data_IF_738533611042
#
_entry.id   IF_738533611042
#
_cell.length_a   1.000
_cell.length_b   1.000
_cell.length_c   1.000
_cell.angle_alpha   90.00
_cell.angle_beta   90.00
_cell.angle_gamma   90.00
#
_symmetry.space_group_name_H-M   'P 1'
#
loop_
_entity.id
_entity.type
_entity.pdbx_description
1 polymer ?
#
# COMPACT_ATOMS: atom_id res chain seq x y z
N UNK A 1 5.23 16.25 -20.11
CA UNK A 1 5.13 16.07 -18.42
C UNK A 1 5.97 17.01 -17.69
N UNK A 2 5.50 18.30 -17.37
CA UNK A 2 6.25 18.99 -16.86
C UNK A 2 7.08 18.52 -15.16
N UNK A 3 8.20 18.54 -15.06
CA UNK A 3 8.63 17.72 -14.24
C UNK A 3 8.68 18.66 -13.14
N UNK A 4 8.19 18.65 -12.10
CA UNK A 4 7.99 18.74 -10.31
C UNK A 4 8.69 19.33 -9.75
N UNK A 5 9.62 20.06 -9.16
CA UNK A 5 10.35 20.57 -8.47
C UNK A 5 10.36 20.52 -7.54
N UNK A 6 10.38 19.97 -5.89
CA UNK A 6 10.54 19.57 -4.65
C UNK A 6 11.48 21.10 -3.69
N UNK A 7 10.68 21.82 -2.65
CA UNK A 7 11.16 23.03 -2.43
C UNK A 7 11.08 22.68 -1.02
N UNK A 8 12.14 23.00 -0.23
CA UNK A 8 12.36 22.99 1.40
C UNK A 8 11.45 23.72 2.23
N UNK A 9 10.26 23.80 2.90
CA UNK A 9 9.80 24.77 3.41
C UNK A 9 10.74 25.46 4.80
N UNK A 10 11.83 24.63 5.06
CA UNK A 10 12.02 25.11 6.58
C UNK A 10 13.96 26.00 5.90
N UNK A 11 13.77 25.97 4.09
CA UNK A 11 14.89 27.15 3.87
C UNK A 11 14.15 28.52 3.62
N UNK A 12 15.65 29.36 3.65
CA UNK A 12 15.34 30.73 3.70
C UNK A 12 14.43 30.85 2.45
N UNK A 13 13.47 31.60 2.43
CA UNK A 13 13.10 32.53 1.29
C UNK A 13 13.95 33.20 0.55
N UNK A 14 15.03 33.64 0.86
CA UNK A 14 16.28 34.57 0.07
C UNK A 14 17.15 33.03 -1.04
N UNK A 15 17.26 32.27 -0.18
CA UNK A 15 17.54 30.98 -1.11
C UNK A 15 16.75 30.74 -2.17
N UNK A 16 15.70 30.37 -1.97
CA UNK A 16 14.81 29.93 -2.44
C UNK A 16 14.16 30.65 -3.68
N UNK A 17 13.96 32.14 -3.19
CA UNK A 17 14.03 32.87 -4.73
C UNK A 17 15.35 33.62 -5.36
N UNK A 18 16.54 32.46 -5.52
CA UNK A 18 17.43 32.73 -5.55
C UNK A 18 17.47 31.90 -6.69
N UNK A 19 17.35 30.48 -5.89
CA UNK A 19 17.06 29.08 -6.58
C UNK A 19 16.23 29.33 -8.12
N UNK A 20 14.77 30.16 -7.31
CA UNK A 20 13.89 29.57 -8.12
C UNK A 20 13.33 31.05 -8.26
N UNK A 21 13.66 32.05 -9.05
CA UNK A 21 13.26 33.10 -9.44
C UNK A 21 11.48 33.23 -9.26
N UNK A 22 10.76 32.29 -9.83
CA UNK A 22 9.45 32.92 -9.96
C UNK A 22 8.74 32.56 -8.81
N UNK A 23 9.26 31.93 -7.91
CA UNK A 23 8.69 31.78 -6.84
C UNK A 23 8.62 33.48 -5.72
N UNK A 24 8.91 34.20 -5.96
CA UNK A 24 9.00 35.43 -5.93
C UNK A 24 7.58 36.17 -6.16
N UNK A 25 6.68 35.88 -7.24
CA UNK A 25 5.79 36.20 -7.90
C UNK A 25 4.61 35.23 -7.31
N UNK A 26 5.21 33.65 -6.74
CA UNK A 26 4.09 33.03 -6.43
C UNK A 26 3.86 33.55 -5.22
N UNK A 27 4.69 33.64 -3.72
CA UNK A 27 4.69 34.33 -3.06
C UNK A 27 3.64 36.07 -3.10
N UNK A 28 4.21 36.76 -3.62
CA UNK A 28 3.02 38.32 -3.77
C UNK A 28 2.00 37.84 -3.96
N UNK A 29 1.54 36.69 -5.15
CA UNK A 29 0.07 36.51 -5.50
C UNK A 29 -0.45 36.03 -3.90
N UNK A 30 0.23 35.29 -3.24
CA UNK A 30 -0.19 34.74 -1.61
C UNK A 30 -0.68 35.69 -0.79
N UNK A 31 -0.16 37.10 -0.88
CA UNK A 31 -0.59 38.29 -0.07
C UNK A 31 1.51 38.40 0.37
N UNK A 32 2.23 38.11 -0.24
CA UNK A 32 3.21 38.97 0.68
C UNK A 32 4.25 39.70 -0.23
N UNK A 33 3.18 40.89 0.14
CA UNK A 33 3.24 42.77 -0.74
C UNK A 33 4.43 42.72 -0.96
N UNK A 34 5.22 43.08 0.65
CA UNK A 34 6.50 43.66 0.44
C UNK A 34 7.60 42.57 -0.36
N UNK A 35 7.55 41.31 -0.57
CA UNK A 35 8.34 40.37 -1.14
C UNK A 35 9.25 41.06 -1.87
N UNK A 36 8.59 42.10 -2.83
CA UNK A 36 9.07 42.19 -4.47
C UNK A 36 10.51 43.93 -3.64
N UNK A 37 9.70 44.60 -2.48
CA UNK A 37 10.61 45.62 -2.10
C UNK A 37 12.66 45.21 -1.90
N UNK A 38 13.23 45.82 -2.58
CA UNK A 38 14.26 44.99 -2.71
C UNK A 38 15.15 45.31 -0.70
N UNK A 39 15.41 46.64 -0.19
CA UNK A 39 15.54 46.35 1.17
C UNK A 39 14.89 45.07 1.84
N UNK A 40 13.76 45.29 1.65
CA UNK A 40 13.20 44.38 2.76
C UNK A 40 13.30 42.25 2.35
N UNK A 41 13.36 42.41 1.06
CA UNK A 41 13.74 41.17 0.91
C UNK A 41 15.32 41.02 1.15
N UNK A 42 16.39 41.76 0.52
CA UNK A 42 17.56 41.43 1.26
C UNK A 42 17.94 41.04 2.62
N UNK A 43 16.92 41.78 3.73
CA UNK A 43 17.41 41.58 5.03
C UNK A 43 16.02 40.57 5.79
N UNK A 44 15.36 40.65 5.60
CA UNK A 44 13.94 39.92 6.21
C UNK A 44 13.84 38.67 6.06
N UNK A 45 14.54 38.09 4.60
CA UNK A 45 14.17 36.86 3.45
C UNK A 45 15.30 35.63 4.01
N UNK A 46 16.44 36.15 4.08
CA UNK A 46 18.19 35.98 4.73
C UNK A 46 17.64 35.11 5.66
N UNK A 47 17.09 35.22 6.57
CA UNK A 47 16.61 34.51 7.92
C UNK A 47 15.21 34.15 8.61
N UNK A 48 14.18 34.45 7.34
CA UNK A 48 12.60 34.06 7.28
C UNK A 48 13.09 32.78 6.44
N UNK A 49 12.50 32.16 6.89
CA UNK A 49 11.96 30.55 6.76
C UNK A 49 10.51 30.35 6.05
N UNK A 50 10.27 29.82 4.51
CA UNK A 50 8.84 29.56 3.53
C UNK A 50 7.88 29.29 5.16
N UNK A 51 8.35 28.43 5.37
CA UNK A 51 7.07 27.88 6.60
C UNK A 51 6.91 28.65 7.92
N UNK A 52 7.96 29.34 8.39
CA UNK A 52 7.51 30.24 9.49
C UNK A 52 6.75 31.89 8.30
N UNK A 53 7.23 31.71 7.40
CA UNK A 53 6.38 33.02 7.24
C UNK A 53 4.88 32.92 6.94
N UNK A 54 4.60 31.31 6.03
CA UNK A 54 3.27 31.08 5.87
C UNK A 54 1.92 31.33 6.97
N UNK A 55 3.13 30.50 8.31
CA UNK A 55 2.40 30.30 9.46
C UNK A 55 2.13 31.82 10.27
N UNK A 56 3.02 32.28 9.87
CA UNK A 56 2.58 33.70 10.56
C UNK A 56 1.47 34.60 10.07
N UNK A 57 1.69 34.33 8.70
CA UNK A 57 0.92 35.12 7.87
C UNK A 57 -1.01 34.84 7.95
N UNK A 58 -1.24 33.40 8.41
CA UNK A 58 -2.22 32.25 8.70
C UNK A 58 -2.63 31.88 7.14
N UNK A 59 -1.86 32.03 5.83
CA UNK A 59 -2.13 30.99 5.06
C UNK A 59 -2.24 29.90 4.95
N UNK A 60 -3.81 29.12 4.44
CA UNK A 60 -4.12 28.00 4.47
C UNK A 60 -2.77 27.39 3.80
N UNK A 61 -3.05 25.91 4.22
CA UNK A 61 -1.99 25.08 3.86
C UNK A 61 -2.54 24.12 2.20
N UNK A 62 -3.74 24.28 1.99
CA UNK A 62 -4.26 23.40 0.93
C UNK A 62 -3.89 25.10 -0.11
N UNK A 63 -4.46 25.80 -0.03
CA UNK A 63 -4.29 27.40 -0.84
C UNK A 63 -2.86 27.52 -1.43
N UNK A 64 -2.25 27.18 -0.21
CA UNK A 64 -0.37 27.20 -0.65
C UNK A 64 0.06 26.35 -1.83
N UNK A 65 -0.36 25.02 -1.22
CA UNK A 65 -0.13 23.87 -2.32
C UNK A 65 -0.42 24.08 -3.55
N UNK A 66 -1.99 24.56 -3.60
CA UNK A 66 -2.21 24.68 -5.14
C UNK A 66 -2.04 25.53 -5.78
N UNK A 67 -1.33 26.76 -5.27
CA UNK A 67 -0.53 27.97 -5.78
C UNK A 67 0.47 27.22 -6.50
N UNK A 68 1.52 26.33 -5.32
CA UNK A 68 3.01 26.42 -6.02
C UNK A 68 2.93 25.32 -6.94
N UNK A 69 1.91 24.11 -6.80
CA UNK A 69 1.65 23.22 -7.49
C UNK A 69 1.19 23.44 -9.29
N UNK A 70 0.31 24.72 -9.24
CA UNK A 70 0.09 25.31 -10.72
C UNK A 70 1.17 26.09 -11.26
N UNK A 71 2.21 26.15 -10.35
CA UNK A 71 3.73 26.29 -10.90
C UNK A 71 4.93 25.59 -11.08
N UNK A 72 4.37 24.68 -11.31
CA UNK A 72 5.41 23.80 -10.88
C UNK A 72 6.36 23.29 -10.20
N UNK A 73 5.58 23.59 -8.48
CA UNK A 73 6.61 23.35 -7.68
C UNK A 73 5.83 22.00 -6.47
N UNK A 74 5.88 21.28 -5.76
CA UNK A 74 6.13 20.55 -4.42
C UNK A 74 7.15 20.65 -3.50
N UNK A 75 6.40 20.33 -2.23
CA UNK A 75 7.19 21.14 -0.87
C UNK A 75 7.62 19.44 -0.71
N UNK A 76 9.36 19.54 -0.03
CA UNK A 76 9.80 18.22 -0.06
C UNK A 76 9.74 17.90 1.77
N UNK A 77 8.85 18.48 2.68
CA UNK A 77 7.81 18.50 3.59
C UNK A 77 6.26 17.77 3.36
N UNK A 78 5.55 17.66 1.70
CA UNK A 78 4.80 17.02 1.44
C UNK A 78 4.66 15.54 1.84
N UNK A 79 4.72 15.30 2.68
CA UNK A 79 5.37 13.14 2.34
C UNK A 79 3.85 12.91 2.13
N UNK A 80 2.53 13.44 1.83
CA UNK A 80 1.31 12.91 1.49
C UNK A 80 1.95 13.03 -0.06
N UNK A 81 2.42 14.12 -0.80
CA UNK A 81 2.77 14.58 -2.09
C UNK A 81 3.35 13.54 -2.78
N UNK A 82 4.46 13.53 -1.83
CA UNK A 82 5.66 13.07 -2.75
C UNK A 82 5.04 10.76 -2.61
N UNK A 83 4.30 10.65 -1.49
CA UNK A 83 3.57 9.35 -1.78
C UNK A 83 2.78 9.21 -2.60
N UNK A 84 1.86 10.11 -2.40
CA UNK A 84 1.03 10.15 -4.58
C UNK A 84 1.90 10.31 -5.09
N UNK A 85 3.02 10.78 -5.91
CA UNK A 85 3.75 11.03 -6.68
C UNK A 85 4.38 9.67 -7.07
N UNK A 86 4.86 8.89 -6.14
CA UNK A 86 5.35 7.40 -5.98
C UNK A 86 4.39 6.69 -6.48
N UNK A 87 3.29 6.47 -5.81
CA UNK A 87 1.96 5.36 -6.19
C UNK A 87 1.63 6.01 -7.88
N UNK A 88 1.52 7.36 -8.04
CA UNK A 88 1.47 7.64 -9.83
C UNK A 88 2.52 6.96 -10.74
N UNK A 89 4.07 7.12 -10.13
CA UNK A 89 5.07 6.94 -11.04
C UNK A 89 5.03 5.23 -11.02
N UNK A 90 4.50 4.53 -10.01
CA UNK A 90 4.50 3.00 -9.87
C UNK A 90 3.12 2.71 -11.15
N UNK A 91 2.28 4.07 -10.90
CA UNK A 91 1.28 3.49 -11.84
C UNK A 91 1.23 3.20 -13.20
N UNK A 92 2.42 4.49 -13.34
CA UNK A 92 2.74 4.23 -14.93
C UNK A 92 3.95 3.44 -15.90
N UNK A 93 4.32 2.61 -15.05
CA UNK A 93 5.03 1.79 -14.92
C UNK A 93 6.56 1.85 -14.64
N UNK A 94 7.10 2.72 -14.15
CA UNK A 94 8.60 2.89 -13.39
C UNK A 94 8.72 1.77 -12.87
N UNK A 95 10.28 1.52 -12.48
CA UNK A 95 10.73 0.42 -12.59
C UNK A 95 10.74 0.47 -10.70
N UNK A 96 10.12 -0.86 -10.15
CA UNK A 96 10.06 -0.72 -8.35
C UNK A 96 11.38 -0.50 -7.51
N UNK A 97 12.61 -0.62 -8.47
CA UNK A 97 13.66 -0.27 -7.82
C UNK A 97 14.04 0.90 -7.38
N UNK A 98 13.82 1.87 -8.83
CA UNK A 98 13.89 2.80 -8.51
C UNK A 98 13.10 3.55 -7.77
N UNK A 99 11.55 3.08 -8.04
CA UNK A 99 10.60 3.55 -6.98
C UNK A 99 10.90 3.22 -5.35
N UNK A 100 11.76 2.15 -5.24
CA UNK A 100 12.03 2.11 -3.68
C UNK A 100 13.27 2.52 -3.61
N UNK A 101 14.19 3.10 -4.21
CA UNK A 101 15.13 4.30 -4.53
C UNK A 101 14.87 5.91 -3.65
N UNK A 102 13.72 5.95 -4.21
CA UNK A 102 13.36 7.31 -4.27
C UNK A 102 12.35 7.13 -3.24
N UNK A 103 11.98 5.99 -2.55
CA UNK A 103 11.00 6.13 -0.89
C UNK A 103 12.14 6.21 -0.15
N UNK A 104 12.86 5.28 -0.26
CA UNK A 104 14.12 5.22 0.95
C UNK A 104 14.57 6.76 1.40
N UNK A 105 14.95 7.49 -0.08
CA UNK A 105 15.65 8.75 0.30
C UNK A 105 14.78 9.96 0.93
N UNK A 106 13.46 9.98 0.20
CA UNK A 106 12.41 10.80 0.56
C UNK A 106 11.62 10.98 1.76
N UNK A 107 11.27 9.45 1.79
CA UNK A 107 10.54 8.91 2.98
C UNK A 107 10.74 8.19 3.54
N UNK A 108 11.72 8.12 4.72
CA UNK A 108 12.42 6.96 5.26
C UNK A 108 11.43 6.23 5.82
N UNK A 109 10.10 6.55 6.45
CA UNK A 109 9.40 5.26 6.52
C UNK A 109 7.89 6.15 6.83
N UNK A 110 7.26 5.37 6.30
CA UNK A 110 5.63 5.60 5.98
C UNK A 110 4.55 4.63 7.01
N UNK A 111 3.37 5.43 7.37
CA UNK A 111 2.47 4.35 8.11
C UNK A 111 1.35 3.98 6.77
N UNK A 112 0.90 3.04 7.50
CA UNK A 112 -0.62 2.22 6.20
C UNK A 112 -1.55 3.41 6.04
N UNK A 113 -1.71 4.74 6.82
CA UNK A 113 -2.46 5.33 7.28
C UNK A 113 -1.86 7.08 6.36
N UNK A 114 -0.75 6.65 6.19
CA UNK A 114 0.03 7.62 5.45
C UNK A 114 -0.40 7.68 3.68
N UNK A 115 -0.84 6.59 3.46
CA UNK A 115 -0.77 5.49 2.39
C UNK A 115 -2.15 5.96 1.88
N UNK A 116 -2.95 4.84 2.79
CA UNK A 116 -4.27 4.94 2.79
C UNK A 116 -4.84 6.31 2.09
N UNK A 117 -4.27 7.30 2.58
CA UNK A 117 -4.79 8.90 2.88
C UNK A 117 -4.50 9.08 1.39
N UNK A 118 -3.08 9.32 0.66
CA UNK A 118 -2.83 9.46 -0.20
C UNK A 118 -3.84 9.06 -1.64
N UNK A 119 -3.88 7.86 -1.04
CA UNK A 119 -4.58 6.90 -2.48
C UNK A 119 -5.91 7.33 -2.73
N UNK A 120 -6.41 7.69 -1.15
CA UNK A 120 -8.31 8.23 -1.08
C UNK A 120 -8.18 9.99 -1.93
N UNK A 121 -7.01 10.53 -1.97
CA UNK A 121 -7.07 12.08 -2.69
C UNK A 121 -6.52 11.82 -3.94
N UNK A 122 -5.77 10.96 -4.37
CA UNK A 122 -5.63 10.33 -5.53
C UNK A 122 -6.91 9.88 -6.38
N UNK A 123 -7.55 9.23 -5.85
CA UNK A 123 -9.02 8.88 -6.51
C UNK A 123 -9.97 10.10 -6.42
N UNK A 124 -9.87 10.78 -4.98
CA UNK A 124 -10.77 12.35 -5.37
C UNK A 124 -10.69 12.86 -6.59
N UNK A 125 -9.04 13.07 -6.80
CA UNK A 125 -8.54 14.16 -7.94
C UNK A 125 -8.66 12.98 -9.25
N UNK A 126 -9.31 12.17 -9.39
CA UNK A 126 -10.12 11.42 -10.65
C UNK A 126 -8.93 10.29 -11.03
N UNK A 127 -8.29 9.74 -10.32
CA UNK A 127 -7.96 8.78 -10.70
C UNK A 127 -8.94 7.60 -10.72
N UNK A 128 -9.32 6.58 -11.53
CA UNK A 128 -10.56 5.14 -11.25
C UNK A 128 -10.31 4.59 -10.40
N UNK A 129 -11.37 4.43 -9.49
CA UNK A 129 -11.17 3.38 -8.34
C UNK A 129 -10.83 1.98 -9.27
N UNK A 130 -11.18 0.78 -10.28
CA UNK A 130 -10.20 0.06 -10.83
C UNK A 130 -8.43 0.42 -11.04
N UNK A 131 -8.39 1.53 -11.68
CA UNK A 131 -6.93 2.13 -11.58
C UNK A 131 -6.15 2.52 -10.52
N UNK A 132 -6.65 2.46 -9.21
CA UNK A 132 -6.17 2.60 -7.69
C UNK A 132 -6.27 1.60 -7.59
N UNK A 133 -7.36 -0.10 -7.39
CA UNK A 133 -7.32 -1.09 -6.73
C UNK A 133 -6.06 -1.98 -7.56
N UNK A 134 -5.84 -1.91 -8.93
CA UNK A 134 -5.07 -2.90 -9.80
C UNK A 134 -3.23 -2.07 -8.79
N UNK A 135 -2.78 -1.40 -8.33
CA UNK A 135 -1.53 -1.15 -7.82
C UNK A 135 -2.03 -1.22 -6.29
N UNK A 136 -3.08 -1.69 -5.36
CA UNK A 136 -2.73 -1.99 -4.29
C UNK A 136 -1.52 -3.07 -3.66
N UNK A 137 -1.04 -4.16 -4.78
CA UNK A 137 -0.17 -4.96 -4.63
C UNK A 137 0.79 -4.68 -4.74
N UNK A 138 1.72 -4.13 -5.63
CA UNK A 138 2.84 -3.26 -5.62
C UNK A 138 2.99 -2.06 -5.14
N UNK A 139 2.27 -1.29 -4.11
CA UNK A 139 2.32 -0.70 -3.60
C UNK A 139 2.90 -0.98 -2.12
N UNK A 140 2.43 -2.18 -1.55
CA UNK A 140 2.36 -3.13 -0.64
C UNK A 140 3.62 -3.51 -0.96
N UNK A 141 4.11 -4.30 -1.81
CA UNK A 141 5.69 -4.68 -1.80
C UNK A 141 6.66 -3.68 -1.71
N UNK A 142 6.52 -2.50 -2.02
CA UNK A 142 7.53 -1.10 -2.48
C UNK A 142 7.48 -0.76 -0.90
N UNK A 143 5.76 -0.78 -0.59
CA UNK A 143 6.25 -0.16 0.76
C UNK A 143 6.23 -0.73 2.00
N UNK A 144 6.36 -2.19 2.06
CA UNK A 144 6.37 -2.64 2.68
C UNK A 144 8.04 -3.03 3.85
N UNK A 145 8.72 -2.64 3.51
CA UNK A 145 9.93 -2.35 3.88
C UNK A 145 10.45 -0.98 4.74
N UNK A 146 9.73 0.25 3.98
CA UNK A 146 9.74 0.98 4.59
C UNK A 146 8.38 1.65 5.56
N UNK A 147 7.42 0.52 6.45
CA UNK A 147 6.24 0.59 6.98
C UNK A 147 7.10 0.46 8.47
N UNK A 148 6.45 1.50 8.88
CA UNK A 148 7.08 1.18 10.76
C UNK A 148 6.33 0.10 11.39
N UNK A 149 6.25 -0.82 11.21
CA UNK A 149 5.17 -2.03 12.22
C UNK A 149 6.21 -2.36 12.57
N UNK A 150 6.45 -1.33 13.71
CA UNK A 150 7.53 -1.78 14.99
C UNK A 150 6.48 -1.66 16.18
N UNK A 151 4.97 -1.90 16.28
CA UNK A 151 4.71 -2.22 17.16
C UNK A 151 4.15 -4.01 16.49
N UNK A 152 5.14 -4.54 17.38
CA UNK A 152 5.01 -6.16 17.19
C UNK A 152 3.43 -6.47 17.45
N UNK A 153 2.62 -6.45 16.41
CA UNK A 153 1.40 -7.37 15.71
C UNK A 153 1.24 -8.54 16.45
N UNK A 154 0.65 -8.18 18.15
CA UNK A 154 0.51 -9.50 18.79
C UNK A 154 -1.43 -9.71 18.88
N UNK A 155 -1.65 -9.89 17.71
CA UNK A 155 -2.85 -10.48 17.68
C UNK A 155 -3.10 -11.73 16.90
N UNK A 156 -3.29 -12.53 18.39
CA UNK A 156 -2.93 -14.25 18.06
C UNK A 156 -4.02 -14.95 16.80
N UNK A 157 -4.97 -14.22 16.38
CA UNK A 157 -5.92 -13.96 15.37
C UNK A 157 -4.63 -13.95 13.86
N UNK A 158 -3.82 -12.98 13.91
CA UNK A 158 -2.89 -13.03 12.85
C UNK A 158 -2.19 -14.13 13.26
N UNK A 159 -1.91 -14.51 13.78
CA UNK A 159 -0.96 -15.42 14.20
C UNK A 159 -1.69 -17.04 13.40
N UNK A 160 -2.38 -17.15 13.62
CA UNK A 160 -3.54 -18.26 13.02
C UNK A 160 -3.77 -18.10 11.81
N UNK A 161 -3.97 -17.02 10.69
CA UNK A 161 -4.06 -17.06 9.45
C UNK A 161 -2.23 -17.27 9.18
N UNK A 162 -1.46 -16.31 9.72
CA UNK A 162 0.08 -17.03 9.50
C UNK A 162 0.41 -18.89 9.43
N UNK A 163 0.26 -19.67 10.70
CA UNK A 163 -0.04 -20.93 10.56
C UNK A 163 -0.78 -21.00 9.73
N UNK A 164 -1.85 -21.28 9.20
CA UNK A 164 -2.64 -22.27 8.21
C UNK A 164 -1.49 -21.37 6.98
N UNK A 165 -1.39 -20.42 6.59
CA UNK A 165 -0.50 -20.47 5.29
C UNK A 165 0.56 -21.19 4.67
N UNK A 166 1.57 -21.48 5.86
CA UNK A 166 3.07 -21.93 7.05
C UNK A 166 2.56 -23.62 6.57
N UNK A 167 1.09 -23.88 6.87
CA UNK A 167 0.74 -25.29 6.75
C UNK A 167 0.18 -26.07 5.44
N UNK A 168 -0.34 -24.79 4.45
CA UNK A 168 -0.41 -25.03 3.37
C UNK A 168 0.57 -25.38 2.60
N UNK A 169 1.33 -24.16 2.56
CA UNK A 169 3.01 -24.15 2.12
C UNK A 169 3.49 -25.56 2.56
N UNK A 170 3.45 -26.01 3.51
CA UNK A 170 4.03 -27.82 3.62
C UNK A 170 3.39 -28.73 3.18
N UNK A 171 2.15 -28.90 3.12
CA UNK A 171 1.54 -29.60 2.45
C UNK A 171 1.66 -30.11 1.16
N UNK A 172 1.73 -28.27 0.49
CA UNK A 172 1.86 -28.11 -0.83
C UNK A 172 3.27 -28.83 -1.34
N UNK A 173 4.53 -28.49 -0.55
CA UNK A 173 5.61 -29.36 -0.89
C UNK A 173 6.14 -31.03 -0.74
N UNK A 174 4.77 -31.18 0.61
CA UNK A 174 4.96 -32.67 0.77
C UNK A 174 4.43 -33.41 -0.59
N UNK A 175 3.82 -32.96 -1.20
CA UNK A 175 2.96 -33.25 -2.59
C UNK A 175 4.38 -32.75 -3.21
N UNK A 176 4.43 -32.00 -3.24
CA UNK A 176 5.57 -32.17 -4.84
C UNK A 176 7.02 -32.67 -4.41
N UNK A 177 7.36 -32.39 -3.87
CA UNK A 177 8.49 -33.33 -3.37
C UNK A 177 8.62 -34.90 -3.47
N UNK A 178 7.68 -35.22 -2.64
CA UNK A 178 7.60 -36.74 -1.89
C UNK A 178 6.67 -37.43 -3.22
N UNK A 179 6.11 -37.01 -3.98
CA UNK A 179 5.34 -37.51 -4.75
C UNK A 179 4.10 -37.98 -4.07
N UNK A 180 3.06 -36.97 -2.80
CA UNK A 180 2.07 -37.42 -2.07
C UNK A 180 1.03 -37.30 -2.65
N UNK A 181 0.40 -37.93 -3.50
CA UNK A 181 -0.45 -37.42 -4.43
C UNK A 181 -1.66 -37.49 -3.22
N UNK A 182 -2.03 -37.94 -2.47
CA UNK A 182 -2.84 -38.55 -1.80
C UNK A 182 -3.03 -37.61 -0.89
N UNK A 183 -2.79 -36.30 -0.31
CA UNK A 183 -2.87 -35.52 0.09
C UNK A 183 -3.32 -34.07 -0.87
N UNK A 184 -4.28 -34.17 -2.24
CA UNK A 184 -4.16 -33.41 -2.59
C UNK A 184 -5.87 -32.74 -2.36
N UNK A 185 -6.59 -34.00 -2.06
CA UNK A 185 -7.67 -33.26 -1.47
C UNK A 185 -7.44 -32.51 0.07
N UNK A 186 -6.94 -32.93 0.96
CA UNK A 186 -6.59 -32.52 1.79
C UNK A 186 -5.81 -31.25 1.80
N UNK A 187 -5.08 -30.97 0.93
CA UNK A 187 -4.69 -29.37 0.39
C UNK A 187 -6.04 -28.62 -0.11
N UNK A 188 -6.83 -29.27 -1.08
CA UNK A 188 -7.83 -28.51 -1.62
C UNK A 188 -9.16 -27.93 0.10
N UNK A 189 -9.30 -29.05 1.00
CA UNK A 189 -10.02 -28.91 2.27
C UNK A 189 -9.24 -27.94 2.61
N UNK A 190 -8.07 -28.03 3.30
CA UNK A 190 -7.09 -26.81 3.77
C UNK A 190 -7.25 -25.46 3.55
N UNK A 191 -7.45 -25.45 2.03
CA UNK A 191 -6.79 -24.11 1.70
C UNK A 191 -8.95 -23.48 1.38
N UNK A 192 -10.14 -24.69 1.22
CA UNK A 192 -11.17 -24.03 1.34
C UNK A 192 -11.61 -23.66 2.70
N UNK A 193 -10.99 -24.62 3.50
CA UNK A 193 -11.48 -23.82 5.04
C UNK A 193 -10.91 -22.43 5.56
N UNK A 194 -9.34 -22.31 4.87
CA UNK A 194 -8.62 -21.02 5.60
C UNK A 194 -9.08 -19.98 4.64
N UNK A 195 -9.42 -20.04 3.29
CA UNK A 195 -10.04 -18.74 2.27
C UNK A 195 -11.60 -18.49 3.02
N UNK A 196 -12.42 -19.37 3.49
CA UNK A 196 -13.89 -19.26 4.10
C UNK A 196 -13.84 -18.61 5.23
N UNK A 197 -12.46 -18.60 6.10
CA UNK A 197 -12.67 -18.08 7.26
C UNK A 197 -11.73 -16.38 7.11
N UNK A 198 -11.22 -16.79 6.17
CA UNK A 198 -10.64 -15.33 5.27
C UNK A 198 -11.64 -14.50 4.76
N UNK A 199 -12.26 -14.81 4.43
CA UNK A 199 -13.77 -13.89 3.95
C UNK A 199 -15.12 -13.84 4.99
N UNK A 200 -14.95 -14.61 5.86
CA UNK A 200 -15.99 -14.48 7.05
C UNK A 200 -15.56 -14.04 8.22
N UNK A 201 -14.14 -13.61 8.35
CA UNK A 201 -13.89 -13.28 9.72
C UNK A 201 -13.17 -11.91 8.87
N UNK A 202 -11.70 -11.52 8.08
CA UNK A 202 -11.19 -10.51 8.34
C UNK A 202 -12.02 -9.94 7.01
N UNK A 203 -12.50 -10.07 6.01
CA UNK A 203 -13.12 -8.81 4.92
C UNK A 203 -14.39 -9.31 5.89
N UNK A 204 -15.50 -9.82 6.33
CA UNK A 204 -16.15 -9.52 7.18
C UNK A 204 -16.42 -8.10 7.99
N UNK A 205 -14.97 -8.35 8.78
CA UNK A 205 -14.64 -7.11 9.49
C UNK A 205 -14.04 -5.70 8.98
N UNK A 206 -13.53 -6.04 7.87
CA UNK A 206 -12.78 -5.07 6.92
C UNK A 206 -14.11 -3.96 6.98
N UNK A 207 -14.95 -4.47 6.01
CA UNK A 207 -16.11 -4.64 5.36
C UNK A 207 -17.25 -3.61 6.69
N UNK A 208 -17.13 -3.33 7.97
CA UNK A 208 -17.82 -3.18 8.63
C UNK A 208 -17.33 -1.39 8.45
N UNK A 209 -15.86 -1.53 8.47
CA UNK A 209 -15.09 -0.18 8.82
C UNK A 209 -14.96 0.65 7.29
N UNK A 210 -15.77 0.06 6.21
CA UNK A 210 -15.61 0.53 5.00
C UNK A 210 -14.67 0.06 3.83
N UNK A 211 -14.28 -0.61 3.98
CA UNK A 211 -12.65 -1.61 3.24
C UNK A 211 -13.42 -2.61 2.78
N UNK A 212 -13.98 -3.09 1.80
CA UNK A 212 -14.77 -3.86 1.26
C UNK A 212 -13.96 -4.44 0.13
N UNK A 213 -12.97 -3.67 -0.33
CA UNK A 213 -11.76 -4.40 -1.67
C UNK A 213 -11.57 -5.08 -1.68
N UNK A 214 -10.73 -5.88 -0.55
CA UNK A 214 -10.01 -7.38 -0.60
C UNK A 214 -10.69 -8.60 -1.17
N UNK A 215 -11.87 -8.63 -0.28
CA UNK A 215 -13.38 -8.99 -0.78
C UNK A 215 -13.50 -9.10 -2.33
N UNK A 216 -13.11 -8.34 -3.27
CA UNK A 216 -14.09 -7.93 -4.54
C UNK A 216 -12.81 -8.61 -5.01
N UNK A 217 -11.79 -8.55 -5.26
CA UNK A 217 -10.54 -9.08 -5.45
C UNK A 217 -9.72 -10.31 -5.38
N UNK A 218 -9.82 -10.55 -4.02
CA UNK A 218 -8.91 -11.76 -3.24
C UNK A 218 -9.85 -12.94 -3.49
N UNK A 219 -11.19 -12.59 -3.37
CA UNK A 219 -12.57 -13.92 -3.16
C UNK A 219 -12.81 -14.52 -4.65
N UNK A 220 -12.12 -13.76 -5.88
CA UNK A 220 -11.57 -14.26 -7.13
C UNK A 220 -10.76 -15.39 -7.18
N UNK A 221 -9.65 -14.72 -6.98
CA UNK A 221 -8.45 -15.30 -6.94
C UNK A 221 -8.77 -16.35 -5.78
N UNK A 222 -9.00 -16.67 -4.71
CA UNK A 222 -9.23 -17.85 -4.13
C UNK A 222 -10.22 -18.67 -5.00
N UNK A 223 -11.22 -18.76 -5.36
CA UNK A 223 -12.31 -19.28 -6.38
C UNK A 223 -11.25 -19.86 -7.36
N UNK A 224 -10.52 -19.22 -8.46
CA UNK A 224 -9.26 -19.36 -9.36
C UNK A 224 -8.47 -20.59 -9.10
N UNK A 225 -7.82 -20.47 -7.75
CA UNK A 225 -6.57 -21.72 -7.45
C UNK A 225 -8.04 -22.77 -6.65
N UNK A 226 -9.08 -22.50 -6.05
CA UNK A 226 -9.52 -23.88 -5.53
C UNK A 226 -10.39 -24.74 -7.03
N UNK A 227 -10.80 -24.04 -8.10
CA UNK A 227 -10.77 -24.30 -9.03
C UNK A 227 -9.64 -24.80 -9.73
N UNK A 228 -8.51 -24.48 -10.36
CA UNK A 228 -7.27 -25.14 -10.62
C UNK A 228 -7.16 -26.81 -9.73
N UNK A 229 -6.90 -26.47 -8.27
CA UNK A 229 -7.22 -27.48 -7.58
C UNK A 229 -7.68 -28.54 -7.93
N UNK A 230 -9.18 -28.49 -8.17
CA UNK A 230 -10.18 -29.30 -8.50
C UNK A 230 -10.38 -30.20 -9.66
N UNK A 231 -9.51 -29.06 -11.14
CA UNK A 231 -9.23 -29.69 -12.18
C UNK A 231 -7.83 -30.39 -12.16
N UNK A 232 -6.97 -30.46 -11.43
CA UNK A 232 -5.67 -31.06 -10.81
C UNK A 232 -5.93 -32.27 -10.49
N UNK A 233 -6.79 -32.17 -9.62
CA UNK A 233 -7.56 -33.76 -8.55
C UNK A 233 -8.43 -34.54 -9.46
N UNK A 234 -9.38 -34.18 -10.51
CA UNK A 234 -10.08 -34.87 -11.21
C UNK A 234 -9.37 -35.30 -12.19
N UNK A 235 -8.30 -34.98 -13.16
CA UNK A 235 -7.51 -35.09 -14.17
C UNK A 235 -6.75 -36.49 -12.93
N UNK A 236 -5.96 -36.20 -12.17
CA UNK A 236 -5.62 -37.08 -11.34
C UNK A 236 -6.23 -38.21 -11.22
N UNK A 237 -7.45 -38.07 -10.90
CA UNK A 237 -8.21 -39.22 -10.81
C UNK A 237 -8.75 -40.17 -12.21
N UNK A 238 -8.89 -39.40 -13.12
CA UNK A 238 -8.90 -40.28 -14.80
C UNK A 238 -7.91 -40.55 -15.59
N UNK A 239 -6.45 -40.14 -14.87
CA UNK A 239 -5.59 -40.28 -16.05
C UNK A 239 -4.25 -41.76 -14.79
N UNK A 240 -4.88 -42.46 -14.49
CA UNK A 240 -4.23 -43.47 -13.36
C UNK A 240 -3.21 -42.83 -12.47
N UNK A 241 -3.67 -41.90 -12.12
CA UNK A 241 -2.67 -41.13 -10.85
C UNK A 241 -1.21 -40.55 -11.58
N UNK A 242 -1.74 -40.35 -12.20
CA UNK A 242 -0.24 -39.15 -12.71
C UNK A 242 -0.41 -38.02 -12.42
N UNK A 243 0.65 -37.13 -11.99
CA UNK A 243 -0.17 -36.28 -11.79
C UNK A 243 1.03 -35.22 -13.04
N UNK A 244 0.54 -34.12 -13.77
CA UNK A 244 1.08 -32.85 -14.43
C UNK A 244 2.15 -31.98 -13.24
N UNK A 245 3.08 -32.42 -13.61
CA UNK A 245 4.06 -31.80 -12.92
C UNK A 245 3.87 -29.72 -12.72
N UNK A 246 3.97 -29.46 -14.14
CA UNK A 246 3.80 -28.25 -14.63
C UNK A 246 3.08 -27.54 -14.22
N UNK A 247 1.36 -28.23 -13.91
CA UNK A 247 -0.17 -27.76 -13.67
C UNK A 247 0.21 -27.53 -11.88
N UNK A 248 0.96 -28.33 -11.60
CA UNK A 248 1.28 -28.55 -9.42
C UNK A 248 2.48 -27.27 -9.43
N UNK A 249 3.49 -26.84 -10.31
CA UNK A 249 4.19 -25.71 -10.28
C UNK A 249 3.39 -24.88 -10.40
N UNK A 250 2.78 -24.64 -11.26
CA UNK A 250 1.73 -23.19 -11.32
C UNK A 250 0.89 -22.81 -10.35
N UNK A 251 -0.01 -23.76 -9.85
CA UNK A 251 -0.67 -23.75 -8.23
C UNK A 251 -0.44 -23.45 -7.30
N UNK A 252 1.68 -23.80 -7.25
CA UNK A 252 2.63 -23.80 -6.27
C UNK A 252 2.03 -21.81 -6.42
N UNK A 253 2.75 -21.43 -7.39
CA UNK A 253 2.94 -19.94 -7.70
C UNK A 253 2.00 -19.07 -7.34
N UNK A 254 0.89 -19.62 -7.32
CA UNK A 254 -0.49 -19.26 -7.48
C UNK A 254 -1.31 -18.92 -5.75
N UNK A 255 -0.81 -19.97 -5.10
CA UNK A 255 -0.88 -20.34 -3.54
C UNK A 255 0.15 -19.50 -3.21
N UNK A 256 1.49 -19.59 -3.61
CA UNK A 256 2.42 -18.42 -2.73
C UNK A 256 2.44 -17.19 -2.87
N UNK A 257 1.65 -17.19 -4.33
CA UNK A 257 1.58 -15.40 -4.42
C UNK A 257 0.07 -14.75 -3.30
N UNK A 258 -0.91 -15.87 -3.12
CA UNK A 258 -2.01 -15.43 -2.14
C UNK A 258 -1.37 -14.81 -0.99
N UNK A 259 -0.55 -16.84 -0.07
CA UNK A 259 0.10 -16.48 0.75
C UNK A 259 0.65 -15.09 1.16
N UNK A 260 1.26 -14.51 -0.15
CA UNK A 260 2.09 -13.02 -0.23
C UNK A 260 1.36 -12.00 -0.02
N UNK A 261 0.00 -12.34 -1.00
CA UNK A 261 -0.92 -11.34 -0.49
C UNK A 261 -1.37 -11.28 0.89
N UNK A 262 -1.89 -11.97 1.28
CA UNK A 262 -2.45 -12.05 2.44
C UNK A 262 -1.66 -11.40 3.80
N UNK A 263 -0.30 -12.27 3.58
CA UNK A 263 0.55 -11.58 4.73
C UNK A 263 1.09 -10.36 4.89
N UNK A 264 1.08 -10.06 3.30
CA UNK A 264 1.80 -8.84 3.05
C UNK A 264 0.50 -7.10 3.02
N UNK A 265 -1.04 -7.84 2.19
CA UNK A 265 -1.53 -6.42 2.15
C UNK A 265 -2.35 -6.78 2.78
N UNK A 266 -3.18 -8.27 2.82
CA UNK A 266 -4.18 -8.03 4.20
C UNK A 266 -3.81 -8.23 5.28
N UNK A 267 -3.19 -8.50 6.34
CA UNK A 267 -2.79 -8.45 7.53
C UNK A 267 -2.53 -6.79 7.77
N UNK A 268 -1.24 -6.50 7.24
CA UNK A 268 -1.40 -4.92 7.53
C UNK A 268 -2.21 -3.53 7.39
N UNK A 269 -3.27 -4.07 6.13
CA UNK A 269 -4.56 -3.22 6.37
C UNK A 269 -5.55 -3.63 6.99
N UNK A 270 -5.63 -4.96 7.70
CA UNK A 270 -6.64 -5.55 8.75
C UNK A 270 -5.89 -4.57 9.96
N UNK A 271 -4.54 -4.13 10.55
CA UNK A 271 -3.85 -4.10 11.69
C UNK A 271 -4.14 -2.58 11.49
N UNK A 272 -4.54 -1.63 10.48
CA UNK A 272 -4.41 -0.41 9.92
C UNK A 272 -6.24 0.22 10.47
N UNK A 273 -6.84 -0.70 10.06
CA UNK A 273 -8.36 -0.70 9.84
C UNK A 273 -9.15 -1.20 11.16
N UNK A 274 -8.96 -2.35 11.78
CA UNK A 274 -9.47 -2.77 12.69
C UNK A 274 -9.13 -2.70 14.12
N UNK A 275 -10.33 -2.75 15.38
CA UNK A 275 -10.02 -2.58 16.45
C UNK A 275 -9.24 -3.44 17.04
N UNK A 276 -8.99 -3.62 18.57
CA UNK A 276 -8.32 -4.63 19.38
C UNK A 276 -9.89 -5.71 19.30
N UNK A 277 -10.79 -4.99 19.59
CA UNK A 277 -12.36 -5.75 19.77
C UNK A 277 -12.32 -6.26 18.67
N UNK A 278 -12.20 -6.10 17.44
CA UNK A 278 -12.53 -6.57 16.26
C UNK A 278 -11.42 -7.91 15.75
N UNK A 279 -9.89 -7.86 16.34
CA UNK A 279 -9.20 -8.97 16.25
C UNK A 279 -9.18 -9.95 17.65
N UNK A 280 -10.28 -9.68 19.17
CA UNK A 280 -11.00 -10.16 19.76
C UNK A 280 -12.12 -11.13 19.44
N UNK A 281 -12.97 -10.52 18.33
CA UNK A 281 -13.94 -11.11 17.76
C UNK A 281 -13.60 -12.13 16.99
N UNK A 282 -12.32 -11.92 15.89
CA UNK A 282 -12.23 -12.69 14.87
C UNK A 282 -11.34 -13.92 15.48
N UNK A 283 -11.03 -13.58 16.68
CA UNK A 283 -10.10 -14.86 17.22
C UNK A 283 -11.48 -16.08 17.91
N UNK A 284 -11.99 -15.28 18.57
CA UNK A 284 -13.11 -16.56 19.43
C UNK A 284 -13.55 -17.42 18.25
N UNK A 285 -13.95 -16.62 17.27
CA UNK A 285 -14.65 -16.83 15.63
C UNK A 285 -14.17 -18.10 15.07
N UNK A 286 -12.47 -18.15 15.45
CA UNK A 286 -11.67 -18.69 14.41
C UNK A 286 -11.92 -20.56 15.23
N UNK A 287 -12.06 -19.98 16.27
CA UNK A 287 -11.80 -21.15 17.56
C UNK A 287 -13.26 -21.69 17.52
N UNK A 288 -14.23 -21.42 17.16
CA UNK A 288 -15.76 -21.84 16.94
C UNK A 288 -15.65 -22.92 15.25
N UNK A 289 -14.86 -22.37 14.41
CA UNK A 289 -14.55 -22.63 12.97
C UNK A 289 -13.66 -23.33 12.28
N UNK A 290 -13.32 -24.23 13.46
CA UNK A 290 -11.54 -24.83 13.56
C UNK A 290 -12.25 -26.91 13.60
#
# INVERSE_FOLDING_TARGET
MTTLEYINTNETIYNLCTKYPQIKEILFDLGFDKIKNPMMFNTVSKFMTLNKAIKMKGIDSEKLRKKFNEHGFNFENDRNGILKSLIVKLHCGESIEEIKREFENKLVKVSAEEVHNAMHELVNNGMSIDEAKRFFYIRTLVLKDAMDNNTEIDYKAIDILKKENRYIEKLLDEIIVNDNINLLEDLYNNINRHYIKKESLFFAALKKHGNDEPSKVMSKVDRDILNELKDIISYYQKNNNQINFESMKLLKDHISDMIFKEENILIPLSVSVLTKEDFDDIEIKYGKNS
#
